data_IF_299904157513
#
_entry.id   IF_299904157513
#
_cell.length_a   1.000
_cell.length_b   1.000
_cell.length_c   1.000
_cell.angle_alpha   90.00
_cell.angle_beta   90.00
_cell.angle_gamma   90.00
#
_symmetry.space_group_name_H-M   'P 1'
#
loop_
_entity.id
_entity.type
_entity.pdbx_description
1 polymer ?
#
# COMPACT_ATOMS: atom_id res chain seq x y z
N UNK A 1 -27.76 4.58 5.15
CA UNK A 1 -28.50 4.26 4.02
C UNK A 1 -28.01 2.95 3.74
N UNK A 2 -28.84 2.20 3.24
CA UNK A 2 -27.46 0.78 2.51
C UNK A 2 -28.34 1.24 1.22
N UNK A 3 -27.15 0.23 0.22
CA UNK A 3 -27.30 1.08 -0.99
C UNK A 3 -28.12 0.34 -1.74
N UNK A 4 -28.91 -0.60 -1.74
CA UNK A 4 -30.49 -1.00 -2.20
C UNK A 4 -31.36 0.81 -1.78
N UNK A 5 -31.64 0.61 -0.75
CA UNK A 5 -32.43 1.98 -0.24
C UNK A 5 -31.59 3.33 -0.66
N UNK A 6 -30.67 3.23 -0.91
CA UNK A 6 -30.22 4.86 -1.73
C UNK A 6 -30.24 4.50 -3.56
N UNK A 7 -30.07 3.21 -4.24
CA UNK A 7 -30.77 3.47 -5.57
C UNK A 7 -32.31 3.58 -5.98
N UNK A 8 -33.19 3.04 -4.69
CA UNK A 8 -34.46 3.02 -4.29
C UNK A 8 -35.61 4.62 -4.62
N UNK A 9 -34.64 5.41 -3.91
CA UNK A 9 -34.18 6.98 -3.47
C UNK A 9 -33.83 8.16 -4.29
N UNK A 10 -32.82 7.73 -5.26
CA UNK A 10 -32.14 8.27 -5.92
C UNK A 10 -32.04 9.58 -6.34
N UNK A 11 -33.69 9.49 -7.63
CA UNK A 11 -34.12 10.29 -7.99
C UNK A 11 -34.37 11.61 -6.92
N UNK A 12 -35.23 11.35 -5.55
CA UNK A 12 -35.39 12.33 -4.42
C UNK A 12 -34.53 12.66 -3.82
N UNK A 13 -33.01 12.14 -3.68
CA UNK A 13 -31.81 12.27 -2.80
C UNK A 13 -31.22 13.48 -4.20
N UNK A 14 -31.21 12.92 -5.48
CA UNK A 14 -30.66 14.33 -5.96
C UNK A 14 -30.83 15.71 -5.97
N UNK A 15 -31.98 16.07 -5.88
CA UNK A 15 -32.73 17.18 -5.23
C UNK A 15 -32.81 17.84 -3.94
N UNK A 16 -32.21 17.04 -2.98
CA UNK A 16 -31.72 17.86 -1.77
C UNK A 16 -30.39 18.39 -1.73
N UNK A 17 -30.40 19.31 -0.55
CA UNK A 17 -29.33 20.30 -1.06
C UNK A 17 -28.47 19.49 -0.27
N UNK A 18 -26.88 19.23 -0.32
CA UNK A 18 -25.73 18.67 -0.14
C UNK A 18 -25.56 16.84 -1.07
N UNK A 19 -26.57 16.82 -1.66
CA UNK A 19 -26.88 15.45 -2.36
C UNK A 19 -25.83 15.00 -3.33
N UNK A 20 -24.99 16.16 -3.82
CA UNK A 20 -23.38 15.69 -4.35
C UNK A 20 -22.75 15.21 -3.65
N UNK A 21 -22.26 15.60 -2.55
CA UNK A 21 -21.20 14.82 -1.67
C UNK A 21 -21.23 13.97 -0.54
N UNK A 22 -23.15 13.56 -0.55
CA UNK A 22 -23.22 11.95 -0.23
C UNK A 22 -23.41 11.24 -1.56
N UNK A 23 -23.70 11.24 -2.64
CA UNK A 23 -23.41 10.69 -3.29
C UNK A 23 -21.98 9.80 -3.88
N UNK A 24 -21.03 10.73 -3.62
CA UNK A 24 -19.89 10.71 -4.01
C UNK A 24 -19.27 9.86 -2.64
N UNK A 25 -19.63 10.06 -1.22
CA UNK A 25 -19.20 9.11 -0.13
C UNK A 25 -19.51 7.76 -0.63
N UNK A 26 -20.76 7.66 -1.16
CA UNK A 26 -21.20 6.05 -0.87
C UNK A 26 -20.80 5.54 -2.35
N UNK A 27 -20.57 6.20 -3.57
CA UNK A 27 -20.11 5.83 -4.48
C UNK A 27 -17.86 5.31 -3.93
N UNK A 28 -17.74 6.03 -3.91
CA UNK A 28 -16.10 5.77 -2.64
C UNK A 28 -16.32 4.59 -1.81
N UNK A 29 -17.42 4.64 -0.76
CA UNK A 29 -18.11 3.18 -0.20
C UNK A 29 -18.13 1.91 -1.48
N UNK A 30 -18.56 2.18 -2.04
CA UNK A 30 -19.52 1.19 -2.93
C UNK A 30 -18.07 0.81 -3.78
N UNK A 31 -17.42 1.67 -4.14
CA UNK A 31 -15.96 0.77 -4.94
C UNK A 31 -14.65 0.46 -4.07
N UNK A 32 -14.58 1.16 -2.72
CA UNK A 32 -13.87 0.10 -1.35
C UNK A 32 -14.10 -1.23 -1.36
N UNK A 33 -16.12 -1.37 -1.67
CA UNK A 33 -16.59 -2.38 -1.43
C UNK A 33 -16.35 -3.69 -2.33
N UNK A 34 -15.66 -2.88 -3.89
CA UNK A 34 -16.09 -3.90 -5.00
C UNK A 34 -17.02 -3.89 -5.59
N UNK A 35 -18.20 -3.23 -5.30
CA UNK A 35 -19.58 -3.33 -5.42
C UNK A 35 -19.70 -2.59 -6.87
N UNK A 36 -18.86 -1.78 -8.14
CA UNK A 36 -18.83 -0.85 -8.27
C UNK A 36 -19.06 -1.42 -9.77
N UNK A 37 -18.28 -2.91 -10.20
CA UNK A 37 -17.72 -3.68 -10.74
C UNK A 37 -18.85 -5.60 -11.31
N UNK A 38 -19.31 -5.23 -12.16
CA UNK A 38 -19.40 -6.75 -12.04
C UNK A 38 -18.83 -7.80 -11.80
N UNK A 39 -19.13 -8.72 -10.71
CA UNK A 39 -18.24 -10.01 -10.30
C UNK A 39 -18.22 -11.25 -11.22
N UNK A 40 -16.93 -11.40 -12.01
CA UNK A 40 -16.79 -12.70 -12.99
C UNK A 40 -16.77 -13.60 -11.80
N UNK A 41 -17.48 -14.72 -11.12
CA UNK A 41 -17.27 -16.00 -10.34
C UNK A 41 -15.48 -16.72 -11.02
N UNK A 42 -15.67 -16.65 -12.45
CA UNK A 42 -14.52 -17.86 -13.19
C UNK A 42 -12.85 -16.65 -13.00
N UNK A 43 -12.84 -15.45 -12.48
CA UNK A 43 -11.81 -14.53 -12.04
C UNK A 43 -10.98 -15.38 -11.42
N UNK A 44 -9.37 -15.23 -11.59
CA UNK A 44 -8.62 -15.54 -10.57
C UNK A 44 -8.31 -15.06 -9.04
N UNK A 45 -8.55 -15.69 -8.16
CA UNK A 45 -8.88 -15.43 -6.94
C UNK A 45 -7.82 -14.71 -6.36
N UNK A 46 -7.68 -13.38 -5.47
CA UNK A 46 -6.74 -12.94 -4.87
C UNK A 46 -6.21 -14.10 -3.58
N UNK A 47 -7.06 -15.16 -3.05
CA UNK A 47 -6.09 -15.88 -2.67
C UNK A 47 -5.24 -17.26 -3.72
N UNK A 48 -5.31 -17.32 -4.70
CA UNK A 48 -4.13 -18.00 -5.47
C UNK A 48 -3.14 -16.92 -5.82
N UNK A 49 -3.34 -15.65 -6.08
CA UNK A 49 -2.30 -14.60 -6.33
C UNK A 49 -1.75 -14.72 -4.41
N UNK A 50 -2.17 -14.30 -3.35
CA UNK A 50 -1.71 -14.43 -2.04
C UNK A 50 -0.90 -15.76 -2.21
N UNK A 51 -1.24 -16.78 -2.50
CA UNK A 51 -0.47 -18.19 -2.39
C UNK A 51 0.53 -18.15 -3.28
N UNK A 52 0.82 -17.25 -3.97
CA UNK A 52 2.47 -17.15 -5.22
C UNK A 52 2.98 -16.06 -4.32
N UNK A 53 2.16 -14.83 -3.76
CA UNK A 53 3.29 -14.24 -3.00
C UNK A 53 4.09 -14.76 -2.15
N UNK A 54 3.48 -15.13 -1.14
CA UNK A 54 3.50 -15.71 0.17
C UNK A 54 4.90 -17.04 -0.22
N UNK A 55 4.57 -17.97 -1.36
CA UNK A 55 6.34 -18.39 -1.82
C UNK A 55 6.99 -18.05 -2.34
N UNK A 56 6.29 -17.11 -2.86
CA UNK A 56 7.93 -15.89 -3.32
C UNK A 56 8.54 -15.33 -2.45
N UNK A 57 7.70 -14.68 -1.18
CA UNK A 57 8.13 -14.20 -0.09
C UNK A 57 9.10 -15.51 0.60
N UNK A 58 8.83 -16.40 0.72
CA UNK A 58 9.53 -17.47 1.62
C UNK A 58 10.72 -17.67 0.61
N UNK A 59 10.62 -18.17 -0.39
CA UNK A 59 11.95 -18.44 -1.41
C UNK A 59 13.15 -17.52 -1.46
N UNK A 60 12.23 -15.33 -1.28
CA UNK A 60 13.50 -14.61 -1.37
C UNK A 60 14.04 -14.65 0.04
N UNK A 61 13.47 -14.95 0.92
CA UNK A 61 14.17 -15.10 2.51
C UNK A 61 14.69 -15.92 2.83
N UNK A 62 14.81 -17.28 2.01
CA UNK A 62 15.59 -18.34 1.94
C UNK A 62 17.05 -18.08 1.31
N UNK A 63 17.33 -17.14 0.37
CA UNK A 63 18.08 -16.14 -0.70
C UNK A 63 18.61 -14.65 0.23
N UNK A 64 18.15 -14.88 1.60
CA UNK A 64 18.80 -13.68 2.20
C UNK A 64 18.24 -12.19 1.62
N UNK A 65 17.63 -12.75 0.80
CA UNK A 65 17.22 -11.29 0.00
C UNK A 65 16.43 -10.27 0.56
N UNK A 66 15.67 -10.82 1.50
CA UNK A 66 14.61 -9.89 2.53
C UNK A 66 14.65 -10.73 3.80
N UNK A 67 13.85 -9.54 4.78
CA UNK A 67 14.36 -10.19 6.32
C UNK A 67 13.78 -11.31 6.67
N UNK A 68 13.63 -11.81 7.74
CA UNK A 68 12.12 -12.68 8.08
C UNK A 68 11.03 -11.73 8.94
N UNK A 69 10.04 -11.76 8.42
CA UNK A 69 8.99 -10.95 8.80
C UNK A 69 8.29 -11.86 9.46
N UNK A 70 7.80 -11.54 10.71
CA UNK A 70 7.38 -11.92 11.92
C UNK A 70 5.66 -12.43 11.06
N UNK A 71 5.77 -13.65 11.66
CA UNK A 71 3.90 -14.09 11.46
C UNK A 71 2.80 -13.69 11.68
N UNK A 72 2.11 -12.72 11.05
CA UNK A 72 0.92 -12.16 11.74
C UNK A 72 -0.12 -13.14 12.45
N UNK A 73 -1.15 -13.25 13.25
CA UNK A 73 -2.06 -13.88 13.10
C UNK A 73 -2.85 -13.89 11.93
N UNK A 74 -3.80 -14.79 11.87
CA UNK A 74 -5.07 -14.93 11.10
C UNK A 74 -6.25 -13.79 10.86
N UNK A 75 -6.30 -13.37 10.19
CA UNK A 75 -7.38 -12.26 10.34
C UNK A 75 -8.64 -12.73 10.60
N UNK A 76 -9.13 -12.45 12.22
CA UNK A 76 -10.45 -12.95 12.85
C UNK A 76 -11.62 -11.97 12.60
N UNK A 77 -12.49 -12.61 12.56
CA UNK A 77 -13.99 -12.35 11.88
C UNK A 77 -14.47 -10.91 12.36
N UNK A 78 -14.41 -10.98 13.72
CA UNK A 78 -14.30 -9.89 14.54
C UNK A 78 -13.56 -8.37 13.72
N UNK A 79 -12.74 -8.92 13.04
CA UNK A 79 -12.08 -7.78 12.42
C UNK A 79 -12.12 -7.24 10.94
N UNK A 80 -12.91 -8.04 10.51
CA UNK A 80 -13.44 -7.60 8.94
C UNK A 80 -14.92 -6.73 9.14
N UNK A 81 -14.31 -5.38 8.86
CA UNK A 81 -15.39 -4.26 9.02
C UNK A 81 -16.45 -4.94 7.86
N UNK A 82 -16.39 -5.04 6.64
CA UNK A 82 -17.66 -5.33 5.84
C UNK A 82 -17.14 -6.57 4.47
N UNK A 83 -18.28 -7.00 3.98
CA UNK A 83 -18.11 -8.12 3.01
C UNK A 83 -18.09 -6.86 1.92
N UNK A 84 -16.99 -8.37 0.99
CA UNK A 84 -16.23 -8.08 0.24
C UNK A 84 -16.48 -9.12 -0.61
N UNK A 85 -16.33 -9.15 -2.26
CA UNK A 85 -16.26 -10.07 -3.28
C UNK A 85 -15.60 -10.96 -2.77
N UNK A 86 -15.95 -12.34 -3.23
CA UNK A 86 -15.82 -13.47 -3.57
C UNK A 86 -14.02 -13.89 -4.05
N UNK A 87 -13.98 -13.11 -5.07
CA UNK A 87 -12.76 -12.54 -5.48
C UNK A 87 -11.72 -12.11 -5.00
N UNK A 88 -12.21 -11.41 -4.22
CA UNK A 88 -11.07 -11.09 -2.79
C UNK A 88 -11.04 -11.36 -1.77
N UNK A 89 -9.58 -11.31 -0.70
CA UNK A 89 -9.36 -12.05 0.37
C UNK A 89 -8.44 -10.47 1.08
N UNK A 90 -9.33 -10.53 2.37
CA UNK A 90 -8.80 -9.47 3.62
C UNK A 90 -7.56 -10.51 3.91
N UNK A 91 -5.91 -9.60 4.25
CA UNK A 91 -5.02 -10.21 4.07
C UNK A 91 -3.80 -9.21 5.12
N UNK A 92 -2.86 -9.27 5.41
CA UNK A 92 -2.14 -7.71 6.40
C UNK A 92 -0.71 -7.52 5.84
N UNK A 93 -0.91 -5.98 5.34
CA UNK A 93 -0.05 -5.26 4.36
C UNK A 93 1.69 -6.27 4.52
N UNK A 94 1.72 -6.83 5.64
CA UNK A 94 3.20 -7.54 5.88
C UNK A 94 3.34 -8.66 4.71
N UNK A 95 2.02 -9.73 4.53
CA UNK A 95 2.03 -10.63 3.92
C UNK A 95 2.16 -10.26 2.37
N UNK A 96 2.37 -9.15 1.97
CA UNK A 96 2.47 -8.51 0.43
C UNK A 96 3.57 -7.95 0.47
N UNK A 97 4.48 -7.37 1.54
CA UNK A 97 5.80 -6.92 1.43
C UNK A 97 6.05 -6.27 2.41
N UNK A 98 7.86 -5.61 2.38
CA UNK A 98 8.00 -5.24 3.66
C UNK A 98 7.87 -3.55 3.99
N UNK A 99 7.87 -3.37 4.87
CA UNK A 99 7.92 -2.01 5.02
C UNK A 99 8.52 -1.11 6.04
N UNK A 100 8.82 -0.13 5.94
CA UNK A 100 9.44 0.73 7.19
C UNK A 100 9.64 2.12 6.67
N UNK A 101 9.82 3.22 8.15
CA UNK A 101 10.10 4.46 7.81
C UNK A 101 11.54 4.95 7.03
N UNK A 102 11.72 5.59 6.68
CA UNK A 102 13.18 6.23 6.20
C UNK A 102 14.06 6.66 7.41
N UNK A 103 15.06 7.39 7.18
CA UNK A 103 15.95 7.94 7.99
C UNK A 103 16.42 8.82 7.74
N UNK A 104 17.05 10.22 8.15
CA UNK A 104 18.00 11.11 8.31
C UNK A 104 19.30 11.17 8.62
N UNK A 105 20.51 10.91 7.60
CA UNK A 105 21.93 11.14 7.76
C UNK A 105 21.89 12.36 9.16
N UNK A 106 22.64 12.21 9.82
CA UNK A 106 23.66 13.26 10.46
C UNK A 106 23.53 14.71 9.57
N UNK A 107 23.12 15.50 10.11
CA UNK A 107 23.07 17.21 9.67
C UNK A 107 24.25 17.56 9.38
N UNK A 108 24.82 17.26 10.94
CA UNK A 108 26.16 17.95 10.96
C UNK A 108 27.26 17.67 10.59
N UNK A 109 27.19 16.27 9.72
CA UNK A 109 28.05 15.61 8.83
C UNK A 109 28.20 16.05 7.25
N UNK A 110 28.49 17.51 7.04
CA UNK A 110 28.24 18.02 5.39
C UNK A 110 29.01 16.60 4.45
N UNK A 111 29.69 15.99 4.87
CA UNK A 111 30.93 15.22 3.92
C UNK A 111 29.65 13.51 4.01
N UNK A 112 28.40 13.26 4.64
CA UNK A 112 27.56 12.42 4.63
C UNK A 112 26.84 12.51 3.12
N UNK A 113 26.62 13.67 2.51
CA UNK A 113 25.87 14.30 1.76
C UNK A 113 26.60 14.18 -0.04
N UNK A 114 27.50 14.02 0.15
CA UNK A 114 28.71 14.09 -0.82
C UNK A 114 28.95 12.84 -1.79
N UNK A 115 28.20 12.03 -1.42
CA UNK A 115 27.81 10.31 -2.15
C UNK A 115 27.24 10.67 -3.34
N UNK A 116 27.04 9.17 -3.98
CA UNK A 116 25.92 8.69 -5.10
C UNK A 116 24.46 8.40 -4.88
N UNK A 117 24.58 7.57 -3.75
CA UNK A 117 23.17 7.07 -3.60
C UNK A 117 21.92 8.08 -2.98
N UNK A 118 21.15 7.81 -3.89
CA UNK A 118 19.94 8.99 -3.74
C UNK A 118 18.93 8.96 -2.73
N UNK A 119 19.29 10.09 -2.00
CA UNK A 119 18.48 10.19 -0.91
C UNK A 119 17.16 11.14 -1.03
N UNK A 120 15.77 10.39 -0.58
CA UNK A 120 14.92 11.26 -0.98
C UNK A 120 14.45 12.20 0.41
N UNK A 121 13.49 12.78 -0.03
CA UNK A 121 12.69 13.62 1.50
C UNK A 121 11.08 13.01 1.11
N UNK A 122 10.65 13.58 1.63
CA UNK A 122 8.92 13.13 1.72
C UNK A 122 8.68 14.59 0.61
N UNK A 123 8.85 15.79 0.95
CA UNK A 123 9.18 16.79 0.22
C UNK A 123 9.38 16.36 -1.55
N UNK A 124 10.24 15.44 -2.10
CA UNK A 124 10.09 15.76 -3.25
C UNK A 124 9.52 13.69 -3.85
N UNK A 125 8.07 13.26 -2.95
CA UNK A 125 7.52 12.65 -3.69
C UNK A 125 6.47 12.92 -4.34
N UNK A 126 5.97 12.16 -5.03
CA UNK A 126 5.06 12.47 -6.24
C UNK A 126 4.47 11.67 -6.80
N UNK A 127 2.71 11.49 -7.56
CA UNK A 127 2.37 10.61 -7.63
C UNK A 127 2.96 10.65 -9.61
N UNK A 128 4.27 9.72 -8.92
CA UNK A 128 4.69 9.09 -10.22
C UNK A 128 6.37 8.67 -10.13
N UNK A 129 6.82 8.00 -11.13
CA UNK A 129 7.93 7.52 -11.17
C UNK A 129 9.53 8.93 -10.72
N UNK A 130 10.26 8.48 -9.47
CA UNK A 130 11.29 9.54 -9.31
C UNK A 130 12.22 8.38 -9.88
N UNK A 131 13.40 8.80 -9.86
CA UNK A 131 14.48 8.65 -10.95
C UNK A 131 15.58 9.65 -10.53
N UNK A 132 15.18 10.29 -9.59
CA UNK A 132 16.77 11.23 -9.04
C UNK A 132 16.27 12.02 -7.81
N UNK A 133 17.38 12.30 -7.18
CA UNK A 133 17.15 13.41 -5.71
C UNK A 133 18.05 14.47 -6.09
N UNK A 134 17.33 15.59 -4.97
CA UNK A 134 18.36 16.75 -4.78
C UNK A 134 19.71 16.18 -3.87
N UNK A 135 19.52 15.62 -3.17
CA UNK A 135 21.00 15.29 -2.11
C UNK A 135 20.69 13.73 -2.52
N UNK A 136 22.18 12.93 -2.32
CA UNK A 136 22.69 12.05 -2.85
C UNK A 136 23.64 11.48 -1.15
N UNK A 137 23.60 10.49 -0.74
CA UNK A 137 24.49 10.18 0.38
C UNK A 137 25.32 9.49 -0.10
N UNK A 138 26.67 9.27 0.72
CA UNK A 138 27.73 8.43 0.97
C UNK A 138 27.03 6.89 1.75
N UNK A 139 28.31 6.00 1.35
CA UNK A 139 28.16 4.79 2.01
C UNK A 139 28.14 4.97 3.05
N UNK A 140 28.60 5.76 3.92
CA UNK A 140 29.25 6.13 5.24
C UNK A 140 27.90 6.54 6.00
N UNK A 141 27.54 6.89 5.44
CA UNK A 141 25.95 7.79 6.11
C UNK A 141 25.39 6.54 6.18
N UNK A 142 24.84 5.82 4.75
CA UNK A 142 24.09 4.55 4.76
C UNK A 142 24.53 3.98 6.24
N UNK A 143 25.47 3.57 6.19
CA UNK A 143 26.26 2.55 7.28
C UNK A 143 26.19 2.78 8.62
N UNK A 144 26.25 4.00 8.67
CA UNK A 144 26.05 5.02 10.27
C UNK A 144 24.50 4.61 10.29
N UNK A 145 23.16 5.06 9.63
CA UNK A 145 22.03 4.54 9.72
C UNK A 145 21.89 3.37 10.14
N UNK A 146 22.63 2.42 10.05
CA UNK A 146 22.78 0.56 9.95
C UNK A 146 21.19 0.19 9.13
N UNK A 147 20.86 1.08 8.02
CA UNK A 147 20.34 0.79 7.29
C UNK A 147 20.71 -0.19 5.73
N UNK A 148 19.72 -0.58 4.69
CA UNK A 148 20.38 -0.91 3.20
C UNK A 148 20.11 0.14 2.38
N UNK A 149 20.70 0.31 1.62
CA UNK A 149 19.78 0.89 0.54
C UNK A 149 18.82 0.16 -0.21
N UNK A 150 17.22 1.16 -0.35
CA UNK A 150 16.14 0.36 -1.33
C UNK A 150 16.33 -0.15 -2.33
N UNK A 151 16.09 -1.07 -2.72
CA UNK A 151 15.99 -1.61 -3.96
C UNK A 151 15.31 -1.31 -5.26
N UNK A 152 15.78 -0.85 -6.54
CA UNK A 152 14.77 -0.37 -7.90
C UNK A 152 13.26 -0.76 -7.45
N UNK A 153 13.02 0.39 -7.96
CA UNK A 153 11.14 -0.01 -7.79
C UNK A 153 10.49 -0.33 -6.08
N UNK A 154 11.09 0.49 -5.74
CA UNK A 154 10.28 0.66 -4.27
C UNK A 154 9.14 1.55 -4.08
N UNK A 155 8.15 1.21 -3.83
CA UNK A 155 7.20 2.24 -3.92
C UNK A 155 6.99 2.96 -2.09
N UNK A 156 6.78 4.51 -2.68
CA UNK A 156 6.85 5.33 -1.54
C UNK A 156 5.25 5.76 -1.10
N UNK A 157 4.55 6.16 0.21
CA UNK A 157 3.56 6.76 0.29
C UNK A 157 3.80 8.31 1.07
#
# INVERSE_FOLDING_TARGET
>A
MNHETFFENFELLIDAPNSVEELRELILQLAVKGKLVPQDPNEETASELLEKIIADKKRLIKEKKFKKSQTLPEIKKDEIPFDIPKTWKWMRLNDVGDWGAGSTPDRKKPDYYEGSILWFKSGELNNGYINDSKEKITDSALNDLNRSALPPCTLHS
#
